data_IF_272613112870
#
_entry.id   IF_272613112870
#
_cell.length_a   1.000
_cell.length_b   1.000
_cell.length_c   1.000
_cell.angle_alpha   90.00
_cell.angle_beta   90.00
_cell.angle_gamma   90.00
#
_symmetry.space_group_name_H-M   'P 1'
#
loop_
_entity.id
_entity.type
_entity.pdbx_description
1 polymer ?
#
# COMPACT_ATOMS: atom_id res chain seq x y z
N UNK A 1 36.75 -3.29 14.46
CA UNK A 1 35.27 -2.16 14.43
C UNK A 1 34.46 -3.44 14.89
N UNK A 2 33.16 -2.37 15.77
CA UNK A 2 32.54 -2.84 16.62
C UNK A 2 31.09 -2.76 15.55
N UNK A 3 30.21 -3.49 15.12
CA UNK A 3 29.10 -3.43 14.01
C UNK A 3 27.74 -3.79 15.37
N UNK A 4 27.33 -2.46 15.47
CA UNK A 4 25.80 -2.81 16.28
C UNK A 4 24.97 -2.90 15.64
N UNK A 5 24.32 -4.17 15.75
CA UNK A 5 22.40 -4.31 15.63
C UNK A 5 21.46 -3.58 15.97
N UNK A 6 20.89 -2.58 15.59
CA UNK A 6 19.67 -2.02 16.27
C UNK A 6 18.32 -3.26 15.96
N UNK A 7 17.21 -3.84 16.95
CA UNK A 7 16.88 -4.62 16.79
C UNK A 7 15.62 -3.25 17.62
N UNK A 8 14.16 -3.17 17.16
CA UNK A 8 13.41 -2.62 17.56
C UNK A 8 12.40 -3.68 17.77
N UNK A 9 11.83 -3.58 19.46
CA UNK A 9 10.98 -4.17 19.84
C UNK A 9 10.40 -3.45 20.79
N UNK A 10 9.26 -2.70 20.55
CA UNK A 10 8.11 -1.65 21.70
C UNK A 10 8.95 -0.41 21.62
N UNK A 11 8.39 0.39 22.74
CA UNK A 11 8.84 1.79 23.50
C UNK A 11 10.08 1.78 23.66
N UNK A 12 11.49 0.81 23.56
CA UNK A 12 12.48 1.10 24.64
C UNK A 12 13.42 0.32 23.31
N UNK A 13 14.51 1.56 23.26
CA UNK A 13 15.70 0.85 22.42
C UNK A 13 17.11 0.29 23.76
N UNK A 14 16.34 -1.36 23.40
CA UNK A 14 17.45 -2.38 24.49
C UNK A 14 19.00 -2.42 23.16
N UNK A 15 19.96 -1.85 23.86
CA UNK A 15 21.74 -2.53 23.67
C UNK A 15 22.31 -3.11 23.67
N UNK A 16 21.94 -4.26 23.35
CA UNK A 16 22.53 -5.64 23.60
C UNK A 16 24.22 -5.38 22.83
N UNK A 17 25.08 -5.52 23.59
CA UNK A 17 26.90 -5.68 23.61
C UNK A 17 26.81 -6.99 23.26
N UNK A 18 27.60 -7.25 21.77
CA UNK A 18 27.79 -8.54 21.24
C UNK A 18 28.90 -8.36 21.50
N UNK A 19 30.08 -9.13 22.37
CA UNK A 19 31.47 -9.45 22.53
C UNK A 19 31.26 -10.82 21.78
N UNK A 20 32.54 -10.24 21.07
CA UNK A 20 32.99 -11.24 19.88
C UNK A 20 33.61 -12.46 20.59
N UNK A 21 33.00 -13.44 20.78
CA UNK A 21 34.46 -15.00 21.47
C UNK A 21 34.49 -15.59 20.01
N UNK A 22 35.82 -15.84 19.72
CA UNK A 22 36.06 -16.08 18.44
C UNK A 22 36.39 -17.71 18.84
N UNK A 23 36.10 -18.24 18.05
CA UNK A 23 36.39 -20.18 17.44
C UNK A 23 36.00 -21.32 17.93
N UNK A 24 35.17 -21.48 18.89
CA UNK A 24 34.71 -22.70 19.27
C UNK A 24 33.42 -23.00 19.23
N UNK A 25 32.48 -22.35 18.69
CA UNK A 25 30.98 -22.52 18.36
C UNK A 25 30.31 -23.25 17.18
N UNK A 26 31.93 -23.39 15.68
CA UNK A 26 30.93 -23.57 14.33
C UNK A 26 30.79 -24.90 14.57
N UNK A 27 30.73 -26.23 15.24
CA UNK A 27 30.34 -27.52 15.11
C UNK A 27 28.83 -27.75 16.05
N UNK A 28 28.41 -27.01 16.26
CA UNK A 28 26.83 -27.09 17.25
C UNK A 28 25.55 -26.46 16.43
N UNK A 29 26.26 -25.67 15.51
CA UNK A 29 25.23 -24.86 14.85
C UNK A 29 24.38 -26.07 13.78
N UNK A 30 24.80 -27.38 13.13
CA UNK A 30 24.61 -27.88 12.60
C UNK A 30 23.49 -29.16 13.45
N UNK A 31 23.62 -29.33 13.89
CA UNK A 31 22.62 -30.00 14.90
C UNK A 31 21.31 -29.34 15.53
N UNK A 32 21.36 -28.11 15.66
CA UNK A 32 20.10 -27.39 15.83
C UNK A 32 19.35 -27.03 14.57
N UNK A 33 19.76 -27.07 13.94
CA UNK A 33 19.40 -26.34 12.37
C UNK A 33 18.60 -28.30 11.84
N UNK A 34 19.12 -29.04 12.44
CA UNK A 34 18.31 -30.51 12.09
C UNK A 34 17.61 -30.93 12.74
N UNK A 35 17.40 -30.27 14.33
CA UNK A 35 16.31 -30.47 14.88
C UNK A 35 14.91 -29.51 14.88
N UNK A 36 15.83 -28.28 14.26
CA UNK A 36 14.38 -27.86 13.72
C UNK A 36 13.36 -27.94 12.49
N UNK A 37 14.39 -28.61 11.32
CA UNK A 37 13.44 -29.50 10.32
C UNK A 37 12.82 -30.67 10.83
N UNK A 38 12.78 -31.34 11.88
CA UNK A 38 12.02 -32.71 12.20
C UNK A 38 10.98 -32.05 12.72
N UNK A 39 10.77 -31.01 13.31
CA UNK A 39 9.47 -30.55 14.06
C UNK A 39 8.41 -30.13 12.68
N UNK A 40 9.12 -29.20 11.69
CA UNK A 40 8.28 -28.91 10.78
C UNK A 40 7.64 -29.92 9.79
N UNK A 41 7.69 -31.51 9.66
CA UNK A 41 6.57 -31.74 9.19
C UNK A 41 5.61 -31.80 9.63
N UNK A 42 4.89 -30.82 9.23
CA UNK A 42 3.19 -31.02 8.93
C UNK A 42 3.06 -32.38 8.18
N UNK A 43 2.45 -33.33 8.95
CA UNK A 43 2.24 -34.38 8.50
C UNK A 43 1.19 -33.82 7.62
N UNK A 44 1.22 -33.80 6.53
CA UNK A 44 -0.37 -34.04 5.39
C UNK A 44 -1.14 -35.06 5.62
N UNK A 45 -1.40 -35.60 6.77
CA UNK A 45 -2.37 -36.91 7.07
C UNK A 45 -3.08 -35.83 6.94
N UNK A 46 -4.15 -36.30 6.08
CA UNK A 46 -5.51 -36.35 6.62
C UNK A 46 -6.57 -34.97 5.42
N UNK A 47 -6.10 -35.28 4.28
CA UNK A 47 -7.22 -34.81 3.86
C UNK A 47 -8.37 -35.30 3.62
N UNK A 48 -7.81 -36.43 4.63
CA UNK A 48 -9.66 -37.23 4.89
C UNK A 48 -10.67 -36.48 6.03
N UNK A 49 -11.50 -35.61 5.15
CA UNK A 49 -12.59 -35.34 5.84
C UNK A 49 -13.03 -35.94 6.89
N UNK A 50 -13.26 -35.00 8.00
CA UNK A 50 -13.80 -35.64 9.71
C UNK A 50 -15.15 -36.41 9.29
N UNK A 51 -15.57 -37.77 9.44
CA UNK A 51 -16.84 -38.63 9.11
C UNK A 51 -17.39 -38.93 10.19
N UNK A 52 -18.21 -38.85 10.28
CA UNK A 52 -19.11 -39.13 12.08
C UNK A 52 -19.62 -38.16 12.79
N UNK A 53 -20.47 -38.52 13.98
CA UNK A 53 -20.89 -37.84 14.82
C UNK A 53 -20.15 -37.08 15.78
N UNK A 54 -20.29 -35.53 15.58
CA UNK A 54 -19.00 -34.74 16.44
C UNK A 54 -18.03 -34.30 15.16
N UNK A 55 -18.28 -34.59 13.94
CA UNK A 55 -17.46 -34.06 13.03
C UNK A 55 -17.37 -32.77 12.77
N UNK A 56 -18.82 -32.14 13.48
CA UNK A 56 -19.49 -30.98 13.11
C UNK A 56 -18.38 -29.56 13.29
N UNK A 57 -17.80 -29.17 14.23
CA UNK A 57 -16.89 -28.32 15.04
C UNK A 57 -15.38 -28.46 13.94
N UNK A 58 -14.88 -29.86 13.41
CA UNK A 58 -13.79 -29.56 12.07
C UNK A 58 -14.43 -29.67 11.00
N UNK A 59 -15.72 -29.82 10.69
CA UNK A 59 -15.77 -28.91 9.51
C UNK A 59 -16.14 -27.95 9.26
N UNK A 60 -16.41 -27.39 10.33
CA UNK A 60 -17.12 -25.75 10.68
C UNK A 60 -15.67 -25.24 10.19
N UNK A 61 -14.63 -25.48 10.58
CA UNK A 61 -13.37 -25.25 10.64
C UNK A 61 -12.97 -24.72 9.28
N UNK A 62 -13.08 -26.29 9.10
CA UNK A 62 -12.31 -26.38 7.46
C UNK A 62 -12.58 -25.55 6.49
N UNK A 63 -14.42 -25.42 6.80
CA UNK A 63 -14.64 -24.88 5.79
C UNK A 63 -14.86 -23.22 5.98
N UNK A 64 -14.42 -22.45 7.16
CA UNK A 64 -14.21 -21.08 7.46
C UNK A 64 -12.81 -21.15 6.59
N UNK A 65 -11.54 -21.79 6.76
CA UNK A 65 -10.38 -21.60 5.91
C UNK A 65 -10.48 -21.98 4.46
N UNK A 66 -11.46 -22.57 3.88
CA UNK A 66 -12.00 -22.73 2.66
C UNK A 66 -12.33 -21.21 2.05
N UNK A 67 -13.00 -20.39 2.88
CA UNK A 67 -13.95 -19.18 2.60
C UNK A 67 -12.89 -18.41 2.16
N UNK A 68 -11.49 -18.31 2.54
CA UNK A 68 -10.31 -17.84 2.51
C UNK A 68 -9.91 -17.41 1.19
N UNK A 69 -10.29 -18.05 0.42
CA UNK A 69 -9.89 -19.16 -1.16
C UNK A 69 -10.98 -17.90 -2.39
N UNK A 70 -12.48 -17.89 -1.68
CA UNK A 70 -13.00 -16.68 -2.15
C UNK A 70 -12.39 -14.91 -1.84
N UNK A 71 -12.44 -14.64 -3.44
CA UNK A 71 -11.79 -13.21 -4.01
C UNK A 71 -12.66 -12.16 -2.74
N UNK A 72 -14.30 -12.39 -3.21
CA UNK A 72 -15.05 -11.34 -2.64
C UNK A 72 -15.12 -11.40 -0.98
N UNK A 73 -15.04 -12.62 -0.20
CA UNK A 73 -14.82 -12.96 1.16
C UNK A 73 -13.52 -12.66 1.32
N UNK A 74 -12.37 -12.32 0.71
CA UNK A 74 -10.97 -12.09 0.67
C UNK A 74 -11.02 -10.65 0.80
N UNK A 75 -11.46 -9.94 0.01
CA UNK A 75 -11.71 -8.64 -0.23
C UNK A 75 -12.31 -7.91 1.26
N UNK A 76 -13.69 -8.34 1.36
CA UNK A 76 -14.33 -7.60 2.43
C UNK A 76 -13.44 -7.98 4.23
N UNK A 77 -13.17 -9.14 4.31
CA UNK A 77 -12.66 -9.61 5.16
C UNK A 77 -10.97 -8.74 5.51
N UNK A 78 -10.05 -8.60 4.52
CA UNK A 78 -8.63 -8.05 4.78
C UNK A 78 -8.60 -6.73 5.19
N UNK A 79 -9.92 -5.89 5.62
CA UNK A 79 -9.46 -4.67 6.28
C UNK A 79 -8.88 -3.73 5.02
N UNK A 80 -8.92 -4.02 3.63
CA UNK A 80 -8.82 -3.01 2.54
C UNK A 80 -9.22 -1.41 3.18
N UNK A 81 -10.41 -1.13 3.70
CA UNK A 81 -10.56 0.30 3.42
C UNK A 81 -9.54 0.78 5.06
N UNK A 82 -8.71 0.27 5.46
CA UNK A 82 -7.50 0.41 6.50
C UNK A 82 -6.19 1.35 5.39
N UNK A 83 -6.05 0.28 4.44
CA UNK A 83 -4.88 -0.30 3.80
C UNK A 83 -4.61 0.69 2.91
N UNK A 84 -6.09 1.03 1.82
CA UNK A 84 -6.15 1.86 0.51
C UNK A 84 -6.41 2.93 0.85
N UNK A 85 -6.12 4.10 0.32
CA UNK A 85 -6.67 5.54 0.37
C UNK A 85 -7.55 5.71 0.27
N UNK A 86 -8.78 5.68 -0.85
CA UNK A 86 -9.87 5.34 -0.92
C UNK A 86 -10.69 4.90 -0.32
N UNK A 87 -10.08 3.91 0.52
CA UNK A 87 -11.19 3.46 1.38
C UNK A 87 -12.21 2.21 0.61
N UNK A 88 -12.11 2.22 -0.42
CA UNK A 88 -13.20 1.82 -1.72
C UNK A 88 -13.83 2.87 -2.57
N UNK A 89 -14.09 3.54 -2.13
CA UNK A 89 -14.65 4.76 -3.06
C UNK A 89 -13.94 5.25 -4.42
N UNK A 90 -14.66 5.71 -5.37
CA UNK A 90 -14.31 5.66 -6.66
C UNK A 90 -12.96 6.75 -6.36
N UNK A 91 -14.27 7.89 -6.16
CA UNK A 91 -13.58 9.60 -5.69
C UNK A 91 -13.00 10.00 -4.24
N UNK A 92 -12.35 10.67 -3.89
CA UNK A 92 -12.00 11.16 -3.01
C UNK A 92 -11.55 13.13 -2.90
N UNK A 93 -12.15 13.85 -1.92
CA UNK A 93 -11.65 14.86 -1.77
C UNK A 93 -10.44 15.00 -0.62
N UNK A 94 -9.65 16.45 -1.35
CA UNK A 94 -8.05 16.24 -0.64
C UNK A 94 -7.76 17.73 -0.89
N UNK A 95 -6.95 18.24 -0.12
CA UNK A 95 -5.77 19.43 -0.28
C UNK A 95 -4.56 19.56 -0.51
N UNK A 96 -3.88 20.50 -1.27
CA UNK A 96 -2.86 20.25 -1.97
C UNK A 96 -1.89 20.60 -0.91
N UNK A 97 -1.14 19.81 -0.52
CA UNK A 97 0.46 20.35 0.09
C UNK A 97 1.36 20.97 -0.60
N UNK A 98 1.73 20.38 -1.76
CA UNK A 98 2.73 21.20 -2.81
C UNK A 98 2.63 20.22 -4.25
N UNK A 99 3.37 21.18 -5.30
CA UNK A 99 3.38 20.96 -6.50
C UNK A 99 4.70 20.06 -6.58
N UNK A 100 4.60 18.76 -7.17
CA UNK A 100 5.68 18.02 -7.35
C UNK A 100 6.11 17.80 -8.99
N UNK A 101 7.40 17.42 -9.15
CA UNK A 101 7.64 16.21 -10.83
C UNK A 101 8.11 15.59 -10.37
N UNK A 102 7.61 14.49 -10.93
CA UNK A 102 8.23 13.01 -10.61
C UNK A 102 8.76 12.56 -12.05
N UNK A 103 9.92 12.12 -11.80
CA UNK A 103 10.73 11.73 -13.51
C UNK A 103 10.57 10.77 -13.54
N UNK A 104 9.93 10.26 -15.02
CA UNK A 104 9.20 9.32 -16.07
C UNK A 104 10.59 8.02 -15.85
N UNK A 105 10.15 6.79 -15.87
CA UNK A 105 10.70 5.92 -16.32
C UNK A 105 11.00 5.38 -17.37
N UNK A 106 12.81 4.64 -17.21
CA UNK A 106 13.16 4.47 -18.52
C UNK A 106 11.89 3.62 -19.63
N UNK A 107 12.38 3.70 -20.90
CA UNK A 107 13.08 4.65 -21.89
C UNK A 107 12.21 5.83 -21.83
N UNK A 108 11.65 6.69 -21.09
CA UNK A 108 11.26 7.68 -21.44
C UNK A 108 12.28 8.72 -20.43
N UNK A 109 12.26 10.16 -21.13
CA UNK A 109 12.74 10.94 -20.06
C UNK A 109 11.86 11.99 -20.30
N UNK A 110 11.58 12.44 -18.96
CA UNK A 110 10.39 13.69 -18.85
C UNK A 110 10.28 13.80 -17.52
N UNK A 111 9.67 14.55 -17.09
CA UNK A 111 9.46 15.23 -15.56
C UNK A 111 7.53 15.49 -16.05
N UNK A 112 7.17 14.44 -15.37
CA UNK A 112 5.70 14.41 -15.34
C UNK A 112 5.14 15.57 -14.08
N UNK A 113 4.14 16.14 -13.81
CA UNK A 113 3.45 17.51 -13.36
C UNK A 113 2.79 16.21 -12.23
N UNK A 114 3.15 16.90 -11.01
CA UNK A 114 1.95 15.74 -10.02
C UNK A 114 1.64 16.55 -8.80
N UNK A 115 1.02 17.22 -8.09
CA UNK A 115 0.75 17.37 -7.12
C UNK A 115 0.62 16.40 -5.68
N UNK A 116 1.10 16.71 -4.60
CA UNK A 116 0.92 16.32 -3.60
C UNK A 116 -0.18 16.36 -2.88
N UNK A 117 -1.10 15.87 -2.18
CA UNK A 117 -2.43 15.79 -1.85
C UNK A 117 -2.56 14.80 -0.38
N UNK A 118 -3.06 15.55 0.41
CA UNK A 118 -3.61 15.60 1.61
C UNK A 118 -5.26 14.97 1.54
N UNK A 119 -5.55 13.65 1.60
CA UNK A 119 -7.43 13.43 1.77
C UNK A 119 -7.50 13.69 3.21
N UNK A 120 -8.95 14.40 3.06
CA UNK A 120 -10.36 14.70 4.12
C UNK A 120 -10.50 13.77 4.60
N UNK A 121 -10.89 12.74 4.17
CA UNK A 121 -11.19 11.78 4.79
C UNK A 121 -11.09 10.64 5.68
N UNK A 122 -9.24 10.48 5.74
CA UNK A 122 -8.85 9.83 6.21
C UNK A 122 -6.73 10.40 6.50
N UNK A 123 -6.71 11.64 6.43
CA UNK A 123 -5.97 12.45 6.64
C UNK A 123 -4.70 11.61 5.91
N UNK A 124 -4.59 10.64 4.57
CA UNK A 124 -3.33 10.22 4.21
C UNK A 124 -2.70 10.43 3.01
N UNK A 125 -1.88 10.74 2.86
CA UNK A 125 -0.62 11.55 1.71
C UNK A 125 -0.80 10.92 0.61
N UNK A 126 -0.92 11.26 -0.56
CA UNK A 126 -1.12 10.71 -1.85
C UNK A 126 -0.03 11.10 -2.95
N UNK A 127 0.62 11.14 -4.10
CA UNK A 127 0.66 11.41 -4.80
C UNK A 127 -0.70 11.47 -6.21
N UNK A 128 -1.27 12.54 -7.01
CA UNK A 128 -1.80 12.36 -7.99
C UNK A 128 -1.30 13.10 -9.17
N UNK A 129 -1.76 12.61 -10.07
CA UNK A 129 -1.13 12.86 -11.78
C UNK A 129 -2.16 13.85 -11.79
N UNK A 130 -1.36 15.43 -12.45
CA UNK A 130 -1.99 16.52 -12.99
C UNK A 130 -2.62 16.28 -14.40
N UNK A 131 -3.44 15.98 -15.21
CA UNK A 131 -3.75 15.49 -16.52
C UNK A 131 -3.47 16.85 -17.43
N UNK A 132 -3.08 16.91 -18.43
CA UNK A 132 -3.41 18.16 -19.39
C UNK A 132 -1.71 19.41 -19.22
N UNK A 133 -1.38 19.54 -20.63
CA UNK A 133 -0.53 20.91 -20.44
C UNK A 133 -0.59 21.96 -19.86
N UNK A 134 -0.06 22.59 -19.07
CA UNK A 134 -0.23 23.67 -18.39
C UNK A 134 -1.57 23.68 -16.90
N UNK A 135 -2.14 22.46 -16.55
CA UNK A 135 -2.90 22.78 -15.77
C UNK A 135 -2.30 22.78 -14.50
N UNK A 136 -0.99 22.51 -13.99
CA UNK A 136 -0.47 22.38 -12.46
C UNK A 136 -0.18 24.21 -12.31
N UNK A 137 -0.83 24.74 -13.36
CA UNK A 137 -1.24 26.36 -13.03
C UNK A 137 -2.08 26.69 -12.49
N UNK A 138 -3.25 26.16 -12.71
CA UNK A 138 -4.55 26.57 -12.07
C UNK A 138 -4.76 25.69 -10.18
N UNK A 139 -3.80 24.82 -10.42
CA UNK A 139 -4.01 24.02 -9.20
C UNK A 139 -2.89 25.30 -7.95
N UNK A 140 -3.25 25.48 -6.73
CA UNK A 140 -2.61 26.64 -5.81
C UNK A 140 -2.38 25.31 -4.53
N UNK A 141 -2.01 25.65 -3.79
CA UNK A 141 -1.23 25.42 -2.76
C UNK A 141 -2.66 25.33 -1.45
N UNK A 142 -3.06 24.44 -0.41
CA UNK A 142 -3.97 24.29 0.16
C UNK A 142 -5.76 24.35 -0.55
N UNK A 143 -5.67 24.18 -2.11
CA UNK A 143 -6.92 24.40 -3.07
C UNK A 143 -7.46 22.87 -2.39
N UNK A 144 -8.99 22.87 -2.44
CA UNK A 144 -9.72 21.61 -2.66
C UNK A 144 -10.06 21.00 -3.97
N UNK A 145 -8.87 19.66 -3.74
CA UNK A 145 -8.79 19.04 -5.26
C UNK A 145 -9.90 17.98 -4.78
N UNK A 146 -10.74 17.50 -6.33
CA UNK A 146 -10.95 16.18 -6.17
C UNK A 146 -10.18 15.04 -7.06
N UNK A 147 -9.99 13.77 -6.29
CA UNK A 147 -9.13 12.61 -6.87
C UNK A 147 -9.97 11.48 -7.69
N UNK A 148 -9.44 10.88 -8.27
CA UNK A 148 -9.79 9.48 -8.88
C UNK A 148 -8.58 8.77 -9.25
N UNK A 149 -8.85 7.18 -9.43
CA UNK A 149 -8.22 6.56 -10.08
C UNK A 149 -7.90 6.95 -11.27
N UNK A 150 -6.68 5.68 -11.42
CA UNK A 150 -6.36 6.72 -12.75
C UNK A 150 -6.06 4.91 -14.12
N UNK A 151 -7.48 4.38 -13.18
CA UNK A 151 -7.86 3.34 -14.17
C UNK A 151 -7.04 2.10 -14.22
N UNK A 152 -6.36 1.91 -14.11
CA UNK A 152 -5.23 0.51 -13.59
C UNK A 152 -5.57 -0.18 -12.21
N UNK A 153 -6.79 -0.08 -11.63
CA UNK A 153 -7.27 -0.55 -9.90
C UNK A 153 -6.28 -0.56 -9.35
N UNK A 154 -5.39 0.68 -8.59
CA UNK A 154 -4.55 0.86 -7.89
C UNK A 154 -3.23 0.51 -8.47
N UNK A 155 -2.81 0.57 -9.63
CA UNK A 155 -1.60 0.27 -10.10
C UNK A 155 -1.10 1.46 -10.90
N UNK A 156 0.41 1.57 -10.76
CA UNK A 156 0.56 3.11 -11.46
C UNK A 156 0.62 2.83 -12.67
N UNK A 157 0.23 3.88 -13.54
CA UNK A 157 0.36 3.97 -15.13
C UNK A 157 1.05 4.52 -15.99
N UNK A 158 1.42 4.20 -16.82
CA UNK A 158 2.47 4.51 -17.62
C UNK A 158 3.95 4.71 -17.32
N UNK A 159 4.44 5.65 -17.58
CA UNK A 159 6.13 5.56 -17.38
C UNK A 159 6.34 6.34 -16.05
N UNK A 160 5.03 6.71 -14.95
CA UNK A 160 4.71 7.59 -13.81
C UNK A 160 5.26 6.81 -12.61
N UNK A 161 5.92 6.58 -12.07
CA UNK A 161 6.39 5.70 -10.54
C UNK A 161 5.76 6.05 -9.46
N UNK A 162 4.73 4.98 -9.34
CA UNK A 162 4.16 5.23 -8.08
C UNK A 162 3.22 5.81 -7.82
N UNK A 163 2.70 6.73 -9.07
CA UNK A 163 1.36 7.23 -9.05
C UNK A 163 0.55 6.49 -9.80
N UNK A 164 -0.91 6.46 -9.08
CA UNK A 164 -2.05 5.38 -9.25
C UNK A 164 -3.65 6.53 -8.82
N UNK A 165 -3.23 7.58 -8.94
CA UNK A 165 -4.56 8.53 -8.85
C UNK A 165 -3.73 10.01 -10.21
N UNK A 166 -5.01 10.54 -10.26
CA UNK A 166 -5.32 11.42 -11.11
C UNK A 166 -6.25 12.34 -10.41
N UNK A 167 -6.01 13.94 -10.95
CA UNK A 167 -6.81 15.23 -10.25
C UNK A 167 -7.78 15.38 -11.41
N UNK A 168 -9.15 15.24 -11.06
CA UNK A 168 -10.50 15.98 -11.82
C UNK A 168 -10.94 17.16 -11.60
N UNK A 169 -11.25 17.58 -10.52
CA UNK A 169 -11.80 19.12 -10.18
C UNK A 169 -10.64 19.87 -9.37
N UNK A 170 -10.59 20.63 -9.36
CA UNK A 170 -9.89 21.93 -8.40
C UNK A 170 -10.81 22.83 -8.25
N UNK A 171 -11.29 23.16 -7.11
CA UNK A 171 -11.99 24.15 -6.14
C UNK A 171 -13.32 23.74 -7.12
N UNK A 172 -14.19 22.77 -6.71
CA UNK A 172 -15.22 22.39 -7.55
C UNK A 172 -15.50 22.50 -9.22
N UNK A 173 -14.66 22.35 -10.02
CA UNK A 173 -14.75 22.86 -11.25
C UNK A 173 -13.80 21.81 -12.00
N UNK A 174 -14.27 21.20 -12.82
CA UNK A 174 -13.79 20.28 -13.66
C UNK A 174 -12.04 20.85 -14.39
N UNK A 175 -11.38 19.88 -13.87
CA UNK A 175 -9.81 20.36 -14.91
C UNK A 175 -9.74 20.59 -16.36
N UNK A 176 -10.50 19.53 -16.91
CA UNK A 176 -10.92 19.72 -18.56
C UNK A 176 -11.45 20.61 -19.31
N UNK A 177 -12.49 21.33 -18.37
CA UNK A 177 -13.14 22.40 -18.35
C UNK A 177 -11.98 23.94 -18.21
N UNK A 178 -11.64 24.31 -16.94
CA UNK A 178 -10.38 25.58 -17.30
C UNK A 178 -9.24 25.03 -18.26
N UNK A 179 -8.95 23.57 -18.59
CA UNK A 179 -7.70 23.53 -19.78
C UNK A 179 -9.02 24.31 -21.11
N UNK A 180 -10.00 24.07 -21.74
CA UNK A 180 -10.66 23.87 -22.57
C UNK A 180 -11.23 25.97 -22.28
N UNK A 181 -11.48 26.50 -21.38
CA UNK A 181 -11.62 28.11 -21.21
C UNK A 181 -12.69 28.02 -21.15
N UNK A 182 -13.50 27.32 -21.14
CA UNK A 182 -15.05 27.56 -20.92
C UNK A 182 -15.84 27.28 -19.13
N UNK A 183 -14.68 27.59 -18.39
CA UNK A 183 -14.87 27.80 -16.67
C UNK A 183 -13.86 28.67 -16.54
N UNK A 184 -13.91 28.97 -15.41
CA UNK A 184 -12.96 29.74 -14.88
C UNK A 184 -12.87 29.40 -13.39
N UNK A 185 -11.73 29.21 -12.86
CA UNK A 185 -11.84 29.09 -11.66
C UNK A 185 -12.07 29.78 -10.38
N UNK A 186 -13.04 29.75 -9.64
CA UNK A 186 -13.70 30.85 -8.76
C UNK A 186 -12.44 31.09 -7.44
N UNK A 187 -12.70 32.54 -7.59
CA UNK A 187 -11.68 32.91 -6.25
C UNK A 187 -12.48 32.82 -5.43
N UNK A 188 -11.11 32.73 -4.72
CA UNK A 188 -11.16 31.89 -2.82
C UNK A 188 -11.04 33.35 -2.61
#
# INVERSE_FOLDING_TARGET
MLNYLNLYKGKSIVRVRVSVLTSRLFLSSQSLASRFQSQCSFSRTGQNGTRGMGAGRKLRTHRRRQRWADKAYKKSNLGNEWKKPFAGSSHAKGIVLEKIGIEAKQPNSAIRKCARVQLIKNGKKIAAFVPNDGCLNYIEENDEVLIAGFGRKGHAVGDIPGVRFKVVKVSGVSLLALFKEKKEKPRS
#
